data_IF_954847445279
#
_entry.id   IF_954847445279
#
_cell.length_a   1.000
_cell.length_b   1.000
_cell.length_c   1.000
_cell.angle_alpha   90.00
_cell.angle_beta   90.00
_cell.angle_gamma   90.00
#
_symmetry.space_group_name_H-M   'P 1'
#
loop_
_entity.id
_entity.type
_entity.pdbx_description
1 polymer ?
#
# COMPACT_ATOMS: atom_id res chain seq x y z
N UNK A 1 17.68 -19.38 6.71
CA UNK A 1 17.50 -18.04 6.17
C UNK A 1 16.90 -17.01 7.57
N UNK A 2 17.62 -16.45 7.98
CA UNK A 2 17.95 -15.26 8.97
C UNK A 2 17.07 -14.83 8.39
N UNK A 3 16.05 -14.58 9.46
CA UNK A 3 15.28 -13.28 9.94
C UNK A 3 16.13 -12.25 10.21
N UNK A 4 16.44 -11.56 9.21
CA UNK A 4 17.14 -9.83 9.47
C UNK A 4 15.74 -9.57 10.37
N UNK A 5 16.00 -8.84 11.43
CA UNK A 5 15.00 -8.71 12.59
C UNK A 5 14.90 -6.94 11.94
N UNK A 6 13.55 -6.43 11.51
CA UNK A 6 13.87 -4.67 10.92
C UNK A 6 13.86 -4.14 12.00
N UNK A 7 14.64 -2.94 11.86
CA UNK A 7 15.02 -2.26 12.96
C UNK A 7 14.36 -1.00 13.02
N UNK A 8 13.34 -0.72 11.41
CA UNK A 8 12.46 0.05 11.46
C UNK A 8 11.24 0.18 11.81
N UNK A 9 10.85 0.74 13.04
CA UNK A 9 9.98 0.91 13.49
C UNK A 9 8.06 0.87 12.65
N UNK A 10 7.88 0.25 11.86
CA UNK A 10 6.97 0.03 10.99
C UNK A 10 5.45 -0.39 11.77
N UNK A 11 4.60 0.35 11.50
CA UNK A 11 3.47 0.41 12.11
C UNK A 11 2.24 -0.67 11.42
N UNK A 12 1.80 -1.74 12.27
CA UNK A 12 1.35 -2.79 11.14
C UNK A 12 -0.05 -2.62 11.43
N UNK A 13 -0.71 -2.22 10.36
CA UNK A 13 -2.43 -2.16 10.22
C UNK A 13 -3.24 -3.56 9.60
N UNK A 14 -3.71 -4.27 11.16
CA UNK A 14 -4.04 -5.55 10.92
C UNK A 14 -5.54 -5.38 11.02
N UNK A 15 -6.24 -4.33 11.40
CA UNK A 15 -7.50 -4.35 11.24
C UNK A 15 -8.12 -4.84 12.72
N UNK A 16 -7.10 -4.83 13.87
CA UNK A 16 -7.42 -5.15 15.34
C UNK A 16 -8.22 -4.09 16.10
N UNK A 17 -7.44 -2.44 15.89
CA UNK A 17 -8.10 -1.55 16.07
C UNK A 17 -9.85 -0.97 15.64
N UNK A 18 -10.00 -1.81 15.05
CA UNK A 18 -11.44 -2.00 14.13
C UNK A 18 -12.22 -2.80 14.73
N UNK A 19 -11.73 -3.77 15.00
CA UNK A 19 -12.20 -5.19 15.96
C UNK A 19 -12.83 -4.75 17.39
N UNK A 20 -12.18 -3.89 17.59
CA UNK A 20 -11.27 -3.77 19.40
C UNK A 20 -12.60 -2.54 19.11
N UNK A 21 -12.87 -1.28 17.91
CA UNK A 21 -14.15 -0.69 18.48
C UNK A 21 -15.49 -1.24 18.26
N UNK A 22 -15.88 -1.86 17.13
CA UNK A 22 -16.55 -2.66 17.38
C UNK A 22 -17.18 -3.48 18.14
N UNK A 23 -16.35 -4.18 18.90
CA UNK A 23 -16.42 -5.01 20.15
C UNK A 23 -17.18 -4.36 21.13
N UNK A 24 -16.31 -2.80 21.54
CA UNK A 24 -16.64 -2.50 22.29
C UNK A 24 -18.16 -1.50 22.26
N UNK A 25 -19.25 -2.14 22.68
CA UNK A 25 -20.74 -2.02 22.47
C UNK A 25 -20.63 -0.81 22.87
N UNK A 26 -20.74 0.20 24.07
CA UNK A 26 -20.83 0.90 24.43
C UNK A 26 -20.65 2.14 23.95
N UNK A 27 -18.87 1.91 23.19
CA UNK A 27 -18.34 2.61 22.35
C UNK A 27 -18.88 3.03 20.96
N UNK A 28 -18.96 1.78 20.73
CA UNK A 28 -19.68 1.99 19.06
C UNK A 28 -20.72 2.52 19.32
N UNK A 29 -22.38 2.50 20.12
CA UNK A 29 -22.89 2.81 19.99
C UNK A 29 -22.99 4.03 20.22
N UNK A 30 -22.20 4.73 20.84
CA UNK A 30 -21.91 6.48 20.72
C UNK A 30 -21.25 7.02 20.05
N UNK A 31 -20.49 6.54 19.22
CA UNK A 31 -20.01 6.70 17.79
C UNK A 31 -20.81 6.47 16.74
N UNK A 32 -21.64 5.64 16.69
CA UNK A 32 -23.17 5.84 15.98
C UNK A 32 -23.85 6.40 16.15
N UNK A 33 -24.44 6.79 17.31
CA UNK A 33 -25.28 8.31 17.51
C UNK A 33 -24.76 9.63 17.62
N UNK A 34 -24.04 9.56 17.41
CA UNK A 34 -23.24 10.88 16.96
C UNK A 34 -23.14 11.41 15.44
N UNK A 35 -22.37 9.95 14.72
CA UNK A 35 -22.50 9.87 13.60
C UNK A 35 -23.43 10.16 12.89
N UNK A 36 -24.38 9.57 12.95
CA UNK A 36 -26.39 9.28 12.77
C UNK A 36 -26.60 10.92 13.03
N UNK A 37 -26.57 11.56 14.20
CA UNK A 37 -26.76 13.02 14.22
C UNK A 37 -26.25 13.33 13.56
N UNK A 38 -25.06 13.73 13.13
CA UNK A 38 -24.21 14.50 12.21
C UNK A 38 -24.96 14.37 10.79
N UNK A 39 -25.10 13.05 10.44
CA UNK A 39 -25.93 12.90 9.23
C UNK A 39 -27.09 12.96 8.50
N UNK A 40 -28.21 12.89 9.77
CA UNK A 40 -29.64 13.12 9.76
C UNK A 40 -29.75 14.90 9.91
N UNK A 41 -29.96 15.46 8.79
CA UNK A 41 -29.40 17.01 8.84
C UNK A 41 -31.54 17.35 8.75
N UNK A 42 -32.32 16.87 8.32
CA UNK A 42 -33.59 17.08 8.04
C UNK A 42 -34.51 16.32 9.78
N UNK A 43 -33.56 16.23 10.99
CA UNK A 43 -34.02 15.35 12.37
C UNK A 43 -35.44 14.37 12.45
N UNK A 44 -35.65 13.81 10.80
CA UNK A 44 -36.32 13.18 11.19
C UNK A 44 -36.05 11.44 11.38
N UNK A 45 -35.31 11.34 11.97
CA UNK A 45 -34.63 10.02 12.48
C UNK A 45 -34.26 8.82 11.41
N UNK A 46 -34.17 9.24 10.65
CA UNK A 46 -33.94 7.81 9.45
C UNK A 46 -32.94 9.25 8.59
N UNK A 47 -31.80 8.28 7.98
CA UNK A 47 -30.86 8.87 6.95
C UNK A 47 -31.57 8.36 5.61
N UNK A 48 -31.56 9.42 4.47
CA UNK A 48 -31.63 9.50 3.47
C UNK A 48 -30.46 9.27 2.35
N UNK A 49 -30.92 9.13 0.97
CA UNK A 49 -29.45 8.85 0.28
C UNK A 49 -28.57 10.25 0.23
N UNK A 50 -29.12 11.00 0.24
CA UNK A 50 -29.08 12.16 -0.02
C UNK A 50 -28.34 12.83 1.01
N UNK A 51 -27.99 12.39 2.70
CA UNK A 51 -27.46 12.80 3.75
C UNK A 51 -26.34 11.81 4.05
N UNK A 52 -26.34 10.28 3.42
CA UNK A 52 -25.26 9.24 3.45
C UNK A 52 -24.41 9.87 2.03
N UNK A 53 -25.01 10.07 0.97
CA UNK A 53 -23.38 10.48 0.07
C UNK A 53 -22.16 11.62 0.41
N UNK A 54 -22.50 12.59 0.83
CA UNK A 54 -21.69 13.44 1.43
C UNK A 54 -20.39 12.68 2.06
N UNK A 55 -20.98 11.72 3.22
CA UNK A 55 -20.26 10.84 3.72
C UNK A 55 -19.52 9.52 3.16
N UNK A 56 -20.28 9.29 2.53
CA UNK A 56 -19.54 7.77 1.61
C UNK A 56 -18.51 8.63 0.64
N UNK A 57 -18.73 10.30 -0.07
CA UNK A 57 -17.69 10.57 -0.84
C UNK A 57 -16.48 10.93 -0.23
N UNK A 58 -16.74 11.49 0.89
CA UNK A 58 -15.52 12.17 2.58
C UNK A 58 -14.71 10.80 2.21
N UNK A 59 -15.59 9.62 3.04
CA UNK A 59 -14.31 8.80 3.39
C UNK A 59 -13.86 8.05 1.93
N UNK A 60 -14.12 7.83 0.80
CA UNK A 60 -13.47 7.42 -0.26
C UNK A 60 -12.16 8.36 -0.60
N UNK A 61 -12.87 9.34 -0.43
CA UNK A 61 -11.55 10.75 -0.80
C UNK A 61 -10.52 10.74 0.04
N UNK A 62 -10.72 10.63 1.47
CA UNK A 62 -9.57 10.24 2.23
C UNK A 62 -8.92 8.66 2.01
N UNK A 63 -9.78 7.64 1.15
CA UNK A 63 -8.81 6.73 0.86
C UNK A 63 -8.54 6.49 -0.68
N UNK A 64 -8.32 7.76 -1.51
CA UNK A 64 -7.79 7.77 -2.84
C UNK A 64 -8.63 7.54 -3.93
N UNK A 65 -10.16 7.37 -3.25
CA UNK A 65 -10.66 7.09 -4.51
C UNK A 65 -11.11 8.07 -5.65
N UNK A 66 -11.66 8.50 -6.69
CA UNK A 66 -11.74 9.25 -7.60
C UNK A 66 -12.75 9.88 -7.26
N UNK A 67 -12.98 11.37 -7.15
CA UNK A 67 -14.40 12.06 -7.15
C UNK A 67 -15.35 11.34 -7.72
N UNK A 68 -16.57 11.10 -7.23
CA UNK A 68 -17.82 10.54 -7.62
C UNK A 68 -17.97 11.26 -9.32
N UNK A 69 -18.40 10.61 -10.34
CA UNK A 69 -18.81 11.45 -11.51
C UNK A 69 -17.51 11.24 -12.51
N UNK A 70 -16.27 10.54 -11.97
CA UNK A 70 -14.64 10.87 -12.67
C UNK A 70 -14.77 9.71 -13.53
N UNK A 71 -15.13 8.43 -13.03
CA UNK A 71 -15.02 7.41 -14.16
C UNK A 71 -16.21 6.18 -13.80
N UNK A 72 -16.74 5.03 -14.51
CA UNK A 72 -17.60 4.40 -14.33
C UNK A 72 -17.26 3.12 -13.03
N UNK A 73 -16.27 3.29 -13.12
CA UNK A 73 -15.38 2.15 -11.69
C UNK A 73 -15.87 2.73 -10.65
N UNK A 74 -15.28 3.97 -10.11
CA UNK A 74 -15.64 4.83 -8.70
C UNK A 74 -16.67 4.81 -8.88
N UNK A 75 -17.80 5.30 -10.00
CA UNK A 75 -18.84 5.69 -9.46
C UNK A 75 -20.18 4.02 -8.97
N UNK A 76 -19.60 3.16 -9.72
CA UNK A 76 -19.77 1.89 -9.13
C UNK A 76 -19.60 1.18 -8.11
N UNK A 77 -18.33 1.61 -7.38
CA UNK A 77 -17.65 1.81 -5.92
C UNK A 77 -18.53 2.47 -5.08
N UNK A 78 -19.49 3.81 -4.92
CA UNK A 78 -19.68 4.56 -4.56
C UNK A 78 -21.38 4.25 -4.37
N UNK A 79 -21.71 3.46 -5.71
CA UNK A 79 -23.37 3.02 -5.83
C UNK A 79 -23.26 1.83 -4.89
N UNK A 80 -22.11 0.65 -5.12
CA UNK A 80 -22.40 -0.59 -3.93
C UNK A 80 -22.46 0.07 -2.67
N UNK A 81 -21.74 0.52 -1.97
CA UNK A 81 -21.87 1.38 -0.28
C UNK A 81 -23.23 1.98 -0.35
N UNK A 82 -23.24 2.94 -1.07
CA UNK A 82 -24.93 3.39 -0.87
C UNK A 82 -25.96 2.23 -1.04
N UNK A 83 -25.89 1.72 -1.51
CA UNK A 83 -26.76 0.37 -1.70
C UNK A 83 -26.57 -0.48 -0.34
N UNK A 84 -25.50 -0.55 -0.14
CA UNK A 84 -25.18 -1.65 1.36
C UNK A 84 -26.34 -0.84 2.46
N UNK A 85 -26.17 0.39 2.69
CA UNK A 85 -27.21 0.97 3.63
C UNK A 85 -28.95 1.09 3.47
N UNK A 86 -28.88 1.24 2.21
CA UNK A 86 -30.64 1.11 1.90
C UNK A 86 -31.32 -0.45 1.64
N UNK A 87 -30.12 -1.06 1.26
CA UNK A 87 -30.45 -2.90 0.81
C UNK A 87 -30.77 -2.80 -0.79
N UNK A 88 -30.64 -2.14 -0.94
CA UNK A 88 -31.24 -1.53 -2.46
C UNK A 88 -32.85 -1.02 -2.93
N UNK A 89 -33.15 -0.65 -1.53
CA UNK A 89 -34.58 -0.19 -1.70
C UNK A 89 -35.07 1.70 -1.78
N UNK A 90 -33.58 2.71 -1.76
CA UNK A 90 -33.35 3.55 -1.61
C UNK A 90 -34.36 4.33 -1.33
N UNK A 91 -34.72 3.74 0.19
CA UNK A 91 -35.47 4.28 1.37
C UNK A 91 -34.38 4.48 2.08
N UNK A 92 -35.26 5.47 2.89
CA UNK A 92 -34.59 6.45 4.43
C UNK A 92 -33.89 5.13 5.17
N UNK A 93 -32.99 5.43 5.91
CA UNK A 93 -32.35 3.99 6.54
C UNK A 93 -32.43 4.61 7.98
N UNK A 94 -33.00 3.62 9.00
CA UNK A 94 -33.38 4.01 10.49
C UNK A 94 -31.87 3.67 11.11
N UNK A 95 -31.73 4.39 12.27
CA UNK A 95 -30.29 4.31 13.03
C UNK A 95 -29.50 2.72 13.56
N UNK A 96 -30.93 1.73 13.36
CA UNK A 96 -30.38 0.33 13.91
C UNK A 96 -29.95 -0.22 12.82
N UNK A 97 -30.34 -0.05 11.25
CA UNK A 97 -29.87 -0.37 9.82
C UNK A 97 -28.92 0.36 9.94
N UNK A 98 -28.56 1.59 10.34
CA UNK A 98 -27.22 2.15 9.96
C UNK A 98 -26.21 1.39 10.77
N UNK A 99 -26.07 1.19 12.15
CA UNK A 99 -25.18 0.68 12.76
C UNK A 99 -25.17 -0.67 12.49
N UNK A 100 -26.01 -1.38 11.97
CA UNK A 100 -25.81 -2.82 11.42
C UNK A 100 -24.81 -2.83 10.32
N UNK A 101 -25.32 -2.18 8.99
CA UNK A 101 -24.66 -1.79 7.76
C UNK A 101 -23.14 -1.50 8.51
N UNK A 102 -23.13 -0.02 8.92
CA UNK A 102 -21.45 0.41 9.63
C UNK A 102 -20.80 -1.10 10.25
N UNK A 103 -21.70 -1.65 11.24
CA UNK A 103 -20.45 -2.65 11.87
C UNK A 103 -20.03 -3.30 10.77
N UNK A 104 -20.98 -4.04 9.82
CA UNK A 104 -20.49 -5.15 8.86
C UNK A 104 -19.47 -4.89 7.86
N UNK A 105 -19.57 -3.30 7.58
CA UNK A 105 -18.77 -2.52 6.34
C UNK A 105 -17.62 -2.90 7.59
N UNK A 106 -17.48 -2.50 8.81
CA UNK A 106 -15.55 -2.32 9.54
C UNK A 106 -15.45 -3.69 9.76
N UNK A 107 -16.06 -4.40 10.38
CA UNK A 107 -15.76 -5.90 10.03
C UNK A 107 -15.37 -6.94 9.14
N UNK A 108 -15.73 -6.44 7.68
CA UNK A 108 -15.47 -6.74 6.93
C UNK A 108 -14.35 -5.96 6.20
N UNK A 109 -14.11 -4.53 6.78
CA UNK A 109 -12.42 -3.69 6.65
C UNK A 109 -11.45 -4.46 7.54
N UNK A 110 -11.60 -4.84 8.90
CA UNK A 110 -10.91 -5.58 9.70
C UNK A 110 -10.59 -7.15 9.39
N UNK A 111 -11.67 -7.80 8.81
CA UNK A 111 -11.14 -9.05 8.13
C UNK A 111 -10.19 -9.15 7.40
N UNK A 112 -10.47 -7.68 6.21
CA UNK A 112 -9.57 -8.09 5.10
C UNK A 112 -8.31 -7.27 6.10
N UNK A 113 -8.03 -6.37 6.55
CA UNK A 113 -6.67 -6.24 6.91
C UNK A 113 -6.21 -7.49 7.77
N UNK A 114 -7.02 -8.09 8.63
CA UNK A 114 -6.19 -9.21 9.27
C UNK A 114 -5.68 -10.40 8.30
N UNK A 115 -6.18 -10.65 6.97
CA UNK A 115 -5.71 -11.60 6.21
C UNK A 115 -4.75 -11.23 5.04
N UNK A 116 -4.79 -9.52 4.62
CA UNK A 116 -3.96 -8.54 4.00
C UNK A 116 -3.46 -7.39 4.66
N UNK A 117 -2.37 -7.54 5.78
CA UNK A 117 -2.16 -6.30 6.66
C UNK A 117 -1.25 -5.25 5.69
N UNK A 118 -1.46 -4.03 6.27
CA UNK A 118 -0.71 -2.84 5.75
C UNK A 118 0.34 -2.35 6.29
N UNK A 119 2.02 -2.24 6.05
CA UNK A 119 2.64 -2.28 7.31
C UNK A 119 3.01 -0.51 6.58
N UNK A 120 3.05 0.13 7.44
CA UNK A 120 2.87 2.14 7.58
C UNK A 120 5.05 2.01 7.74
N UNK A 121 5.55 2.09 6.64
CA UNK A 121 7.51 2.85 6.89
C UNK A 121 7.55 4.43 7.15
N UNK A 122 8.10 4.52 7.81
CA UNK A 122 8.34 6.15 7.64
C UNK A 122 10.07 5.81 7.50
N UNK A 123 10.61 6.65 6.31
CA UNK A 123 11.77 5.97 5.63
C UNK A 123 12.13 8.00 6.01
N UNK A 124 13.23 7.65 6.85
CA UNK A 124 13.88 8.97 7.09
C UNK A 124 15.78 8.83 6.75
N UNK A 125 16.25 7.95 5.85
CA UNK A 125 17.02 7.75 5.52
C UNK A 125 18.13 6.04 6.29
N UNK A 126 17.69 6.63 7.93
CA UNK A 126 18.73 5.47 8.06
C UNK A 126 18.94 4.05 7.88
N UNK A 127 17.88 3.88 7.17
CA UNK A 127 18.04 1.70 6.80
C UNK A 127 18.89 2.15 5.38
N UNK A 128 18.99 3.44 4.62
CA UNK A 128 19.46 3.30 3.12
C UNK A 128 20.69 4.16 3.85
N UNK A 129 21.13 4.78 4.18
CA UNK A 129 22.45 5.43 5.59
C UNK A 129 22.99 3.86 5.30
N UNK A 130 22.63 2.55 6.66
CA UNK A 130 23.12 1.60 7.11
C UNK A 130 23.28 0.78 5.79
N UNK A 131 22.52 0.45 4.74
CA UNK A 131 22.90 -0.13 3.65
C UNK A 131 24.22 0.34 3.14
N UNK A 132 24.29 1.78 2.50
CA UNK A 132 24.97 2.12 1.89
C UNK A 132 27.07 2.01 2.58
N UNK A 133 26.78 1.79 3.83
CA UNK A 133 27.57 1.75 4.52
C UNK A 133 27.78 0.24 4.97
N UNK A 134 27.14 -0.35 4.91
CA UNK A 134 26.96 -2.22 4.80
C UNK A 134 27.78 -2.69 3.46
N UNK A 135 28.10 -4.26 4.74
CA UNK A 135 29.33 -5.29 3.70
C UNK A 135 28.13 -5.47 2.54
N UNK A 136 27.04 -5.65 2.27
CA UNK A 136 25.95 -5.76 0.86
C UNK A 136 26.43 -4.88 -0.07
N UNK A 137 26.72 -3.87 0.41
CA UNK A 137 26.48 -2.71 -0.65
C UNK A 137 27.08 -3.38 -2.04
N UNK A 138 28.49 -3.56 -2.37
CA UNK A 138 29.29 -3.53 -3.29
C UNK A 138 28.52 -4.82 -3.78
N UNK A 139 27.94 -5.94 -3.16
CA UNK A 139 27.83 -7.27 -4.02
C UNK A 139 26.35 -6.81 -4.96
N UNK A 140 25.78 -6.21 -4.11
CA UNK A 140 24.55 -6.36 -4.57
C UNK A 140 24.22 -4.98 -5.98
N UNK A 141 24.49 -4.11 -5.32
CA UNK A 141 24.79 -2.43 -6.95
C UNK A 141 25.59 -3.21 -7.62
N UNK A 142 26.35 -4.02 -7.83
CA UNK A 142 27.45 -4.84 -8.89
C UNK A 142 26.20 -5.93 -9.76
N UNK A 143 25.46 -6.46 -8.80
CA UNK A 143 24.33 -6.76 -9.47
C UNK A 143 23.54 -6.21 -10.33
N UNK A 144 22.89 -5.16 -9.57
CA UNK A 144 21.97 -4.32 -10.23
C UNK A 144 22.66 -3.47 -11.38
N UNK A 145 23.80 -3.10 -10.92
CA UNK A 145 24.87 -2.84 -12.80
C UNK A 145 24.88 -3.58 -13.95
N UNK A 146 24.75 -4.59 -13.46
CA UNK A 146 25.29 -6.02 -14.58
C UNK A 146 23.98 -6.15 -15.11
N UNK A 147 22.60 -5.48 -14.89
CA UNK A 147 21.32 -5.60 -15.24
C UNK A 147 20.66 -4.56 -16.11
N UNK A 148 21.24 -3.42 -15.39
CA UNK A 148 20.65 -1.99 -16.63
C UNK A 148 22.03 -1.76 -16.97
N UNK A 149 23.18 -1.63 -17.22
CA UNK A 149 24.34 -1.12 -17.74
C UNK A 149 23.72 -1.24 -19.27
N UNK A 150 23.22 -2.29 -19.65
CA UNK A 150 22.45 -1.93 -21.36
C UNK A 150 21.37 -1.25 -21.82
N UNK A 151 20.49 -0.99 -20.85
CA UNK A 151 19.62 0.03 -21.27
C UNK A 151 19.84 1.58 -21.36
N UNK A 152 20.61 1.98 -20.59
CA UNK A 152 21.13 3.35 -20.14
C UNK A 152 22.36 4.02 -20.86
N UNK A 153 22.22 5.29 -21.30
CA UNK A 153 22.74 6.19 -21.93
C UNK A 153 23.91 7.03 -21.44
N UNK A 154 23.33 7.90 -20.08
CA UNK A 154 23.83 8.26 -19.20
C UNK A 154 24.31 7.92 -17.99
N UNK A 155 25.25 8.31 -16.82
CA UNK A 155 25.50 7.83 -15.55
C UNK A 155 24.20 8.48 -14.63
N UNK A 156 23.23 9.36 -15.05
CA UNK A 156 22.36 9.27 -14.31
C UNK A 156 21.39 8.77 -14.77
N UNK A 157 20.54 8.50 -15.83
CA UNK A 157 20.12 7.50 -16.08
C UNK A 157 20.38 5.84 -15.30
N UNK A 158 21.55 5.62 -15.39
CA UNK A 158 21.80 4.42 -14.83
C UNK A 158 21.73 4.46 -13.01
N UNK A 159 21.53 5.59 -12.63
CA UNK A 159 21.62 5.94 -11.31
C UNK A 159 20.33 6.11 -10.46
N UNK A 160 19.39 6.70 -11.61
CA UNK A 160 17.85 6.77 -11.82
C UNK A 160 17.15 5.06 -11.58
N UNK A 161 17.80 4.49 -12.88
CA UNK A 161 17.25 3.04 -12.45
C UNK A 161 17.83 2.31 -11.41
N UNK A 162 18.79 2.48 -11.37
CA UNK A 162 19.52 1.65 -9.60
C UNK A 162 18.54 2.13 -8.82
N UNK A 163 17.90 3.24 -8.74
CA UNK A 163 17.33 3.28 -7.22
C UNK A 163 16.19 3.02 -7.65
N UNK A 164 15.61 2.70 -8.56
CA UNK A 164 14.03 2.09 -9.30
C UNK A 164 14.04 0.46 -8.73
N UNK A 165 15.50 0.06 -8.87
CA UNK A 165 15.63 -1.46 -8.36
C UNK A 165 15.74 -1.77 -6.96
N UNK A 166 16.39 -0.59 -6.05
CA UNK A 166 16.38 -0.44 -5.11
C UNK A 166 14.77 -0.33 -4.21
N UNK A 167 14.46 -1.83 -3.39
CA UNK A 167 12.91 -1.42 -3.01
C UNK A 167 13.25 -0.60 -1.68
N UNK A 168 11.90 -0.83 -1.09
CA UNK A 168 11.34 -0.06 0.34
C UNK A 168 12.13 -1.35 1.60
N UNK A 169 12.98 -2.11 1.22
CA UNK A 169 13.78 -3.14 2.23
C UNK A 169 15.09 -2.22 2.60
N UNK A 170 15.46 -1.65 1.33
CA UNK A 170 16.77 -0.46 1.51
C UNK A 170 16.96 0.55 2.23
N UNK A 171 15.69 1.12 2.76
CA UNK A 171 15.25 2.21 2.93
C UNK A 171 14.73 3.25 1.97
N UNK A 172 14.86 2.97 0.60
CA UNK A 172 14.54 3.88 0.01
C UNK A 172 12.53 4.08 -0.78
N UNK A 173 11.96 4.84 -0.90
CA UNK A 173 10.80 5.21 -0.94
C UNK A 173 10.40 4.43 -2.66
N UNK A 174 9.49 4.51 -3.02
CA UNK A 174 9.08 4.48 -4.45
C UNK A 174 8.94 5.47 -5.47
N UNK A 175 10.70 5.50 -5.93
CA UNK A 175 10.91 6.20 -6.93
C UNK A 175 10.02 6.93 -7.77
N UNK A 176 8.92 5.77 -8.58
CA UNK A 176 8.13 6.30 -9.34
C UNK A 176 7.01 7.04 -9.09
N UNK A 177 7.05 7.30 -7.71
CA UNK A 177 5.90 8.44 -7.14
C UNK A 177 6.75 9.97 -7.55
N UNK A 178 5.80 10.43 -8.30
CA UNK A 178 6.01 11.82 -8.70
C UNK A 178 6.93 12.66 -7.72
N UNK A 179 5.99 12.71 -6.35
CA UNK A 179 6.23 13.91 -5.37
C UNK A 179 7.59 13.27 -4.61
N UNK A 180 7.81 12.04 -4.59
CA UNK A 180 9.23 11.41 -4.26
C UNK A 180 10.46 11.76 -5.05
N UNK A 181 10.40 11.09 -6.26
CA UNK A 181 11.04 11.81 -7.03
C UNK A 181 11.60 13.09 -7.11
N UNK A 182 10.79 13.95 -7.43
CA UNK A 182 11.14 15.96 -7.51
C UNK A 182 11.31 16.42 -6.11
N UNK A 183 11.02 15.40 -4.78
CA UNK A 183 11.35 16.27 -3.60
C UNK A 183 12.63 15.59 -2.93
N UNK A 184 12.62 14.19 -3.81
CA UNK A 184 13.96 13.57 -2.50
C UNK A 184 15.12 12.88 -3.67
N UNK A 185 14.65 12.60 -4.79
CA UNK A 185 15.85 11.77 -5.86
C UNK A 185 16.49 12.85 -6.54
N UNK A 186 15.62 13.67 -7.05
CA UNK A 186 15.89 14.89 -8.29
C UNK A 186 16.91 15.94 -7.46
N UNK A 187 16.60 16.34 -6.45
CA UNK A 187 17.64 16.83 -5.59
C UNK A 187 19.21 16.94 -5.68
N UNK A 188 19.20 15.35 -5.22
CA UNK A 188 20.33 14.48 -4.62
C UNK A 188 21.05 14.23 -6.18
N UNK A 189 20.88 14.45 -7.17
CA UNK A 189 21.26 14.16 -8.45
C UNK A 189 21.38 15.65 -9.62
N UNK A 190 22.14 16.54 -8.41
CA UNK A 190 22.22 18.34 -9.30
C UNK A 190 24.10 17.68 -9.34
N UNK A 191 24.82 16.59 -8.83
CA UNK A 191 25.87 16.57 -9.45
C UNK A 191 26.42 16.89 -11.22
N UNK A 192 27.32 17.62 -11.51
CA UNK A 192 27.77 17.60 -13.55
C UNK A 192 28.15 16.53 -13.76
N UNK A 193 28.66 15.91 -12.38
CA UNK A 193 29.64 14.29 -12.74
C UNK A 193 28.44 13.30 -13.43
N UNK A 194 26.87 13.58 -13.23
CA UNK A 194 26.52 12.26 -13.66
C UNK A 194 26.12 12.80 -14.93
N UNK A 195 26.02 13.67 -15.46
CA UNK A 195 26.05 14.02 -16.98
C UNK A 195 26.93 13.32 -17.97
N UNK A 196 28.22 12.91 -17.37
CA UNK A 196 28.86 11.80 -18.28
C UNK A 196 28.48 10.56 -19.23
N UNK A 197 28.87 10.18 -20.01
CA UNK A 197 28.63 9.04 -20.14
C UNK A 197 29.57 7.95 -19.33
N UNK A 198 29.13 6.24 -19.11
CA UNK A 198 28.87 6.01 -18.12
C UNK A 198 30.64 5.14 -18.60
N UNK A 199 31.76 5.35 -17.84
CA UNK A 199 32.98 4.23 -18.06
C UNK A 199 33.36 3.39 -17.78
N UNK A 200 33.02 3.05 -16.25
CA UNK A 200 33.41 1.55 -16.05
C UNK A 200 32.47 1.48 -14.60
N UNK A 201 32.38 0.21 -14.24
CA UNK A 201 31.22 -0.12 -12.99
C UNK A 201 31.61 0.00 -11.39
N UNK A 202 33.18 0.88 -11.54
CA UNK A 202 33.20 1.63 -10.32
C UNK A 202 33.45 2.86 -9.89
N UNK A 203 33.36 3.66 -10.78
CA UNK A 203 32.46 4.52 -11.10
C UNK A 203 31.33 4.72 -10.92
N UNK A 204 29.97 4.16 -11.25
CA UNK A 204 29.21 4.06 -11.44
C UNK A 204 28.89 3.31 -9.88
N UNK A 205 29.39 2.63 -8.93
CA UNK A 205 29.26 2.11 -7.49
C UNK A 205 29.77 3.75 -6.68
N UNK A 206 30.94 3.92 -6.91
CA UNK A 206 31.41 5.49 -6.06
C UNK A 206 30.29 6.52 -6.22
N UNK A 207 30.00 7.19 -8.06
CA UNK A 207 28.55 8.08 -7.90
C UNK A 207 27.28 7.89 -7.36
N UNK A 208 27.14 6.84 -7.82
CA UNK A 208 25.61 6.12 -7.06
C UNK A 208 25.47 5.83 -5.13
N UNK A 209 26.74 5.92 -4.60
CA UNK A 209 27.02 6.21 -3.13
C UNK A 209 27.08 7.40 -2.52
N UNK A 210 27.63 8.18 -3.91
CA UNK A 210 27.36 9.77 -3.40
C UNK A 210 25.70 10.14 -3.69
N UNK A 211 25.11 9.70 -4.60
CA UNK A 211 24.05 10.19 -4.66
C UNK A 211 22.89 9.86 -3.63
N UNK A 212 23.27 8.54 -2.73
CA UNK A 212 22.48 8.07 -2.10
C UNK A 212 22.53 8.50 -1.16
N UNK A 213 23.99 9.05 -0.48
CA UNK A 213 24.01 9.59 1.14
C UNK A 213 23.10 11.34 1.07
N UNK A 214 23.43 11.68 -0.51
CA UNK A 214 22.81 13.06 -0.55
C UNK A 214 20.83 12.78 -0.52
N UNK A 215 20.42 11.43 -0.90
CA UNK A 215 19.26 11.34 -1.04
C UNK A 215 18.39 10.79 0.92
N UNK A 216 19.78 10.34 1.91
CA UNK A 216 19.67 10.16 2.69
C UNK A 216 19.17 11.08 3.67
N UNK A 217 20.06 12.69 2.97
CA UNK A 217 20.00 13.90 3.96
C UNK A 217 18.63 14.62 3.26
N UNK A 218 18.09 13.90 2.52
CA UNK A 218 17.17 14.91 1.75
C UNK A 218 15.92 14.16 2.78
N UNK A 219 16.10 12.78 2.94
CA UNK A 219 14.88 11.81 3.63
C UNK A 219 14.91 12.33 5.24
N UNK A 220 16.46 12.79 5.89
CA UNK A 220 16.21 14.08 6.88
C UNK A 220 15.78 14.66 7.18
N UNK A 221 15.57 15.35 6.27
CA UNK A 221 14.98 17.04 5.97
C UNK A 221 13.30 16.55 6.10
N UNK A 222 12.82 15.57 5.29
CA UNK A 222 11.77 15.22 4.71
C UNK A 222 11.37 13.70 4.88
N UNK A 223 10.87 13.30 5.94
CA UNK A 223 10.62 12.14 5.79
C UNK A 223 9.46 11.59 5.17
N UNK A 224 9.24 10.57 4.49
CA UNK A 224 8.52 9.28 3.83
C UNK A 224 7.87 8.75 4.16
N UNK A 225 6.23 9.36 4.14
CA UNK A 225 5.81 7.56 4.65
C UNK A 225 5.44 6.26 3.79
N UNK A 226 5.45 5.53 4.02
CA UNK A 226 5.29 4.53 2.85
C UNK A 226 4.36 3.44 3.20
N UNK A 227 3.34 3.25 2.65
CA UNK A 227 2.16 1.99 3.22
C UNK A 227 2.84 0.95 2.12
N UNK A 228 2.59 -0.28 2.35
CA UNK A 228 3.45 -1.37 1.52
C UNK A 228 2.57 -2.57 2.05
N UNK A 229 1.67 -3.43 1.26
CA UNK A 229 1.06 -4.53 1.49
C UNK A 229 2.39 -5.68 1.38
N UNK A 230 2.30 -5.82 2.98
CA UNK A 230 3.32 -7.19 3.28
C UNK A 230 2.75 -8.77 2.73
N UNK A 231 2.67 -9.71 1.76
CA UNK A 231 2.14 -10.56 1.59
C UNK A 231 3.35 -11.38 2.48
N UNK A 232 3.22 -11.75 3.64
CA UNK A 232 3.92 -12.72 4.29
C UNK A 232 3.66 -14.13 3.73
N UNK A 233 4.39 -14.57 3.16
CA UNK A 233 4.01 -15.73 2.36
C UNK A 233 5.16 -16.53 3.38
N UNK A 234 4.76 -17.61 4.06
CA UNK A 234 4.86 -18.18 5.43
C UNK A 234 4.61 -19.29 5.27
N UNK A 235 3.98 -19.73 3.40
CA UNK A 235 4.06 -21.27 3.16
C UNK A 235 2.86 -22.01 3.90
N UNK A 236 2.46 -21.56 4.61
CA UNK A 236 1.03 -21.93 5.47
C UNK A 236 0.27 -22.45 4.63
N UNK A 237 -0.47 -21.60 3.72
CA UNK A 237 -1.49 -21.42 2.52
C UNK A 237 -0.88 -22.96 1.69
N UNK A 238 0.35 -22.87 1.01
CA UNK A 238 0.97 -24.01 0.93
C UNK A 238 0.83 -25.42 1.10
N UNK A 239 1.09 -25.45 2.87
CA UNK A 239 1.22 -26.65 3.47
C UNK A 239 -0.36 -26.84 3.48
N UNK A 240 -1.02 -26.18 3.63
CA UNK A 240 -2.57 -26.30 3.74
C UNK A 240 -3.22 -27.33 2.51
N UNK A 241 -2.80 -26.12 1.30
CA UNK A 241 -3.05 -27.12 0.42
C UNK A 241 -2.41 -28.48 0.09
N UNK A 242 -1.44 -28.99 -0.07
CA UNK A 242 -0.92 -30.03 0.41
C UNK A 242 -0.91 -31.11 1.27
N UNK A 243 -1.47 -30.64 2.17
CA UNK A 243 -1.89 -31.36 3.24
C UNK A 243 -3.70 -32.04 3.30
N UNK A 244 -4.34 -31.21 1.93
CA UNK A 244 -5.37 -31.60 2.04
C UNK A 244 -5.40 -32.37 0.45
N UNK A 245 -5.53 -33.58 0.49
CA UNK A 245 -5.59 -34.51 -1.31
C UNK A 245 -6.81 -33.87 -1.77
N UNK A 246 -7.92 -33.43 -1.67
CA UNK A 246 -9.28 -33.36 -2.39
C UNK A 246 -9.17 -31.46 -2.71
N UNK A 247 -8.30 -30.80 -2.05
CA UNK A 247 -7.92 -29.34 -2.91
C UNK A 247 -6.91 -29.56 -3.88
N UNK A 248 -5.79 -30.24 -3.38
CA UNK A 248 -4.62 -30.20 -4.38
C UNK A 248 -4.99 -30.88 -5.66
N UNK A 249 -6.37 -31.98 -5.60
CA UNK A 249 -6.41 -32.66 -6.99
C UNK A 249 -7.71 -31.74 -7.72
N UNK A 250 -8.18 -31.10 -7.19
CA UNK A 250 -9.04 -30.11 -7.44
C UNK A 250 -8.41 -28.83 -8.20
N UNK A 251 -7.10 -28.58 -7.57
CA UNK A 251 -6.57 -27.08 -8.12
C UNK A 251 -5.84 -27.81 -9.16
N UNK A 252 -5.11 -29.06 -9.11
CA UNK A 252 -4.70 -29.86 -10.17
C UNK A 252 -5.13 -30.40 -11.21
N UNK A 253 -6.58 -30.42 -11.67
CA UNK A 253 -7.60 -30.69 -12.27
C UNK A 253 -8.34 -29.72 -13.24
N UNK A 254 -7.60 -28.27 -12.40
CA UNK A 254 -8.37 -26.85 -13.16
C UNK A 254 -7.45 -26.59 -14.02
N UNK A 255 -6.15 -26.73 -13.99
CA UNK A 255 -4.94 -27.09 -14.93
C UNK A 255 -4.84 -27.60 -15.80
N UNK A 256 -5.58 -28.82 -16.34
CA UNK A 256 -5.87 -29.72 -17.14
C UNK A 256 -7.10 -29.27 -18.35
N UNK A 257 -6.45 -29.50 -19.56
CA UNK A 257 -7.20 -28.57 -20.78
C UNK A 257 -8.68 -30.00 -20.77
N UNK A 258 -9.84 -29.41 -20.71
CA UNK A 258 -10.82 -30.64 -20.86
C UNK A 258 -10.49 -31.30 -22.30
N UNK A 259 -11.06 -32.98 -22.10
CA UNK A 259 -10.50 -33.48 -23.04
C UNK A 259 -11.54 -33.13 -24.65
N UNK A 260 -10.81 -32.94 -25.40
CA UNK A 260 -11.34 -32.88 -26.70
C UNK A 260 -12.55 -34.02 -26.60
N UNK A 261 -13.79 -33.41 -27.06
CA UNK A 261 -15.03 -34.30 -27.24
C UNK A 261 -14.56 -34.96 -28.88
N UNK A 262 -14.78 -36.28 -29.14
CA UNK A 262 -14.66 -36.47 -29.93
C UNK A 262 -15.71 -36.32 -31.59
#
# INVERSE_FOLDING_TARGET
MENQKRNGGGEVLDGSNIMELVGNEQGFNKFVDHKFHELDKDRDGKLSLKELEPAVADIGAALGLPAQGTTPDSDHIYYQVLNEFTHGKQEKVSKSEFKEVLSDILLGMAAGLKRDPIVILRMDGEDLLEFVNGPSYYTEMTSIFSQIQNSSTSLRELVIEAFGRLNVDRGIPPTSDSWVFNNIVDPALLSQALNRPVSDQETFLEEFKKVALSVVNCLKEKPVIVAHSENTFDGSGVKRLLSNKFELEKVLFSFLPLPLSS
#
